data_IF_344409943153
#
_entry.id   IF_344409943153
#
_cell.length_a   1.000
_cell.length_b   1.000
_cell.length_c   1.000
_cell.angle_alpha   90.00
_cell.angle_beta   90.00
_cell.angle_gamma   90.00
#
_symmetry.space_group_name_H-M   'P 1'
#
loop_
_entity.id
_entity.type
_entity.pdbx_description
1 polymer ?
#
# COMPACT_ATOMS: atom_id res chain seq x y z
N UNK A 1 9.99 -13.45 18.22
CA UNK A 1 9.41 -14.53 19.20
C UNK A 1 8.56 -13.11 19.35
N UNK A 2 7.26 -13.33 19.37
CA UNK A 2 5.61 -12.64 19.61
C UNK A 2 4.99 -13.34 20.52
N UNK A 3 3.99 -12.70 20.65
CA UNK A 3 2.57 -13.73 21.38
C UNK A 3 1.67 -13.62 20.11
N UNK A 4 0.74 -14.51 20.14
CA UNK A 4 -0.38 -14.39 19.18
C UNK A 4 -1.70 -14.30 19.77
N UNK A 5 -2.09 -13.37 18.74
CA UNK A 5 -3.49 -12.91 19.33
C UNK A 5 -4.44 -13.58 19.10
N UNK A 6 -5.63 -14.08 19.95
CA UNK A 6 -6.46 -14.87 20.27
C UNK A 6 -7.42 -14.29 19.55
N UNK A 7 -8.13 -15.31 17.97
CA UNK A 7 -9.40 -14.76 16.88
C UNK A 7 -8.66 -13.78 15.72
N UNK A 8 -7.61 -13.38 16.12
CA UNK A 8 -6.74 -12.42 15.08
C UNK A 8 -5.84 -13.60 13.91
N UNK A 9 -6.20 -13.38 12.42
CA UNK A 9 -4.90 -14.46 11.77
C UNK A 9 -4.92 -13.45 10.44
N UNK A 10 -4.55 -12.45 10.27
CA UNK A 10 -4.23 -11.75 9.04
C UNK A 10 -3.40 -12.67 8.50
N UNK A 11 -3.24 -13.01 7.03
CA UNK A 11 -2.26 -13.64 6.29
C UNK A 11 -2.85 -13.33 4.58
N UNK A 12 -2.04 -13.17 3.83
CA UNK A 12 -1.38 -12.94 2.50
C UNK A 12 -2.41 -13.91 1.73
N UNK A 13 -3.27 -15.12 2.22
CA UNK A 13 -3.71 -16.27 1.09
C UNK A 13 -4.99 -15.47 1.48
N UNK A 14 -5.63 -14.72 2.16
CA UNK A 14 -6.80 -14.43 3.10
C UNK A 14 -8.17 -13.06 2.43
N UNK A 15 -7.16 -12.57 1.43
CA UNK A 15 -8.42 -11.31 0.74
C UNK A 15 -9.38 -12.05 0.14
N UNK A 16 -10.60 -11.44 0.38
CA UNK A 16 -11.74 -12.26 -0.43
C UNK A 16 -12.19 -11.15 -1.49
N UNK A 17 -12.73 -11.42 -2.52
CA UNK A 17 -13.79 -10.56 -3.24
C UNK A 17 -15.11 -9.53 -2.41
N UNK A 18 -14.72 -8.02 -2.91
CA UNK A 18 -15.50 -6.91 -1.95
C UNK A 18 -14.54 -6.96 -0.48
N UNK A 19 -13.33 -6.56 -0.39
CA UNK A 19 -12.28 -6.04 0.69
C UNK A 19 -12.13 -4.98 -0.25
N UNK A 20 -11.99 -3.92 0.85
CA UNK A 20 -11.72 -2.51 0.09
C UNK A 20 -9.74 -2.83 0.75
N UNK A 21 -9.39 -2.08 0.06
CA UNK A 21 -7.62 -2.28 0.38
C UNK A 21 -7.72 -0.75 0.86
N UNK A 22 -7.22 -0.42 1.71
CA UNK A 22 -6.38 0.64 2.47
C UNK A 22 -5.24 0.69 2.47
N UNK A 23 -4.14 1.59 2.08
CA UNK A 23 -2.64 2.18 2.48
C UNK A 23 -2.72 3.11 3.87
N UNK A 24 -1.91 3.13 4.52
CA UNK A 24 -1.49 3.84 5.97
C UNK A 24 -1.30 5.33 5.40
N UNK A 25 -1.08 5.61 4.30
CA UNK A 25 -0.19 7.31 4.01
C UNK A 25 0.27 6.79 2.62
N UNK A 26 0.83 8.06 2.58
CA UNK A 26 1.44 8.73 1.22
C UNK A 26 2.66 7.40 0.74
N UNK A 27 2.52 7.20 -0.76
CA UNK A 27 3.58 6.09 -1.47
C UNK A 27 5.10 6.84 -1.68
N UNK A 28 5.99 5.62 -1.51
CA UNK A 28 6.81 5.93 -2.38
C UNK A 28 8.58 6.48 -1.64
N UNK A 29 8.17 7.64 -0.43
CA UNK A 29 8.65 8.34 0.38
C UNK A 29 10.21 8.04 0.88
N UNK A 30 10.28 6.89 1.00
CA UNK A 30 11.25 5.91 1.88
C UNK A 30 12.58 5.70 0.69
N UNK A 31 11.94 5.25 -0.70
CA UNK A 31 12.43 4.80 -2.01
C UNK A 31 12.97 6.18 -2.53
N UNK A 32 12.25 6.84 -2.59
CA UNK A 32 12.96 8.49 -3.26
C UNK A 32 13.81 8.81 -2.24
N UNK A 33 13.75 9.15 -0.93
CA UNK A 33 14.78 9.26 -0.21
C UNK A 33 16.42 8.63 -0.85
N UNK A 34 16.28 7.44 -0.80
CA UNK A 34 17.58 6.51 -0.84
C UNK A 34 17.69 6.87 -2.35
N UNK A 35 17.09 7.35 -3.58
CA UNK A 35 17.40 7.45 -4.73
C UNK A 35 18.07 8.99 -4.62
N UNK A 36 17.54 9.72 -4.02
CA UNK A 36 18.18 11.27 -3.88
C UNK A 36 19.38 10.86 -3.21
N UNK A 37 19.43 10.29 -1.55
CA UNK A 37 21.07 10.37 -1.39
C UNK A 37 21.88 9.34 -2.19
N UNK A 38 22.15 8.39 -3.00
CA UNK A 38 22.79 7.66 -3.92
C UNK A 38 23.36 8.74 -4.71
N UNK A 39 22.97 9.94 -4.90
CA UNK A 39 23.73 11.11 -5.80
C UNK A 39 23.66 10.88 -7.08
N UNK A 40 23.05 9.97 -7.80
CA UNK A 40 23.23 9.04 -9.00
C UNK A 40 22.86 10.64 -10.45
N UNK A 41 21.98 11.51 -9.38
CA UNK A 41 21.10 11.86 -10.92
C UNK A 41 21.45 13.43 -10.47
N UNK A 42 22.17 13.78 -9.49
CA UNK A 42 22.51 15.35 -9.41
C UNK A 42 21.42 16.17 -8.76
N UNK A 43 19.97 15.20 -8.52
CA UNK A 43 18.98 16.24 -8.09
C UNK A 43 19.08 16.36 -6.39
N UNK A 44 17.97 17.46 -6.37
CA UNK A 44 17.66 17.88 -4.79
C UNK A 44 16.33 17.90 -4.63
N UNK A 45 15.94 17.44 -3.76
CA UNK A 45 14.47 17.49 -3.58
C UNK A 45 13.95 17.57 -1.97
N UNK A 46 13.02 17.81 -1.29
CA UNK A 46 12.89 17.71 0.14
C UNK A 46 12.36 16.83 0.80
N UNK A 47 12.35 15.40 0.32
CA UNK A 47 11.70 14.29 0.65
C UNK A 47 12.49 13.57 1.72
N UNK A 48 11.75 13.21 3.10
CA UNK A 48 12.57 12.85 4.57
C UNK A 48 11.63 11.34 4.06
N UNK A 49 12.34 10.37 5.15
CA UNK A 49 11.12 8.92 4.81
C UNK A 49 10.63 8.95 5.89
N UNK A 50 9.76 7.83 4.86
CA UNK A 50 8.61 7.52 5.82
C UNK A 50 9.10 6.67 7.27
N UNK A 51 9.72 6.26 7.57
CA UNK A 51 10.57 5.05 8.74
C UNK A 51 9.41 5.71 9.70
N UNK A 52 8.67 4.72 10.44
CA UNK A 52 8.24 4.60 11.52
C UNK A 52 7.53 3.10 12.30
N UNK A 53 7.16 3.75 13.68
CA UNK A 53 6.58 2.59 14.22
C UNK A 53 5.18 2.64 13.97
N UNK A 54 4.72 1.31 13.48
CA UNK A 54 3.31 1.16 13.34
C UNK A 54 2.16 0.42 14.28
N UNK A 55 2.90 -0.18 15.40
CA UNK A 55 2.30 -1.18 16.16
C UNK A 55 0.78 -0.55 17.11
N UNK A 56 1.20 0.74 16.81
CA UNK A 56 -0.13 1.37 18.20
C UNK A 56 -1.31 1.39 16.68
N UNK A 57 -0.94 1.81 15.26
CA UNK A 57 -2.33 1.90 14.62
C UNK A 57 -2.44 0.74 14.12
N UNK A 58 -1.56 -0.37 14.17
CA UNK A 58 -2.20 -2.54 13.91
C UNK A 58 -3.30 -2.32 14.95
N UNK A 59 -2.71 -1.98 15.76
CA UNK A 59 -3.08 -2.74 17.67
C UNK A 59 -5.02 -1.57 17.58
N UNK A 60 -5.27 -0.39 16.90
CA UNK A 60 -5.89 0.22 17.18
C UNK A 60 -7.25 -0.17 15.63
N UNK A 61 -6.51 -0.78 14.37
CA UNK A 61 -7.13 -0.99 13.26
C UNK A 61 -7.99 -2.50 13.90
N UNK A 62 -6.93 -3.62 14.73
CA UNK A 62 -7.52 -4.39 15.04
C UNK A 62 -8.14 -4.73 16.30
N UNK A 63 -8.36 -3.57 17.56
CA UNK A 63 -9.46 -3.15 17.84
C UNK A 63 -10.87 -3.25 17.65
N UNK A 64 -10.93 -2.02 16.15
CA UNK A 64 -11.74 -1.67 15.48
C UNK A 64 -12.80 -3.02 14.87
N UNK A 65 -11.57 -3.35 14.42
CA UNK A 65 -12.17 -4.90 13.57
C UNK A 65 -10.99 -5.78 13.41
N UNK A 66 -11.26 -7.03 14.37
CA UNK A 66 -10.62 -8.34 14.31
C UNK A 66 -10.62 -8.96 13.30
N UNK A 67 -11.40 -8.80 12.21
CA UNK A 67 -11.65 -9.40 11.08
C UNK A 67 -11.28 -8.96 10.23
N UNK A 68 -10.14 -8.22 10.09
CA UNK A 68 -8.98 -7.77 9.21
C UNK A 68 -8.57 -8.79 8.47
N UNK A 69 -8.44 -8.96 6.87
CA UNK A 69 -7.82 -10.20 6.08
C UNK A 69 -6.64 -10.33 5.93
N UNK A 70 -6.12 -9.57 5.43
CA UNK A 70 -4.35 -9.31 5.61
C UNK A 70 -4.13 -7.40 6.11
N UNK A 71 -2.55 -7.75 6.90
CA UNK A 71 -1.92 -6.80 7.06
C UNK A 71 -0.57 -6.88 6.44
N UNK A 72 -0.12 -6.07 5.39
CA UNK A 72 1.05 -6.37 4.92
C UNK A 72 2.35 -4.52 4.64
N UNK A 73 3.28 -4.94 5.09
CA UNK A 73 4.09 -4.20 5.21
C UNK A 73 4.83 -3.46 3.77
N UNK A 74 4.35 -2.48 3.20
CA UNK A 74 4.77 -1.98 1.81
C UNK A 74 6.53 -2.11 1.42
N UNK A 75 7.30 -2.38 2.43
CA UNK A 75 8.57 -2.11 1.99
C UNK A 75 9.66 -2.53 0.85
N UNK A 76 10.00 -3.81 0.84
CA UNK A 76 10.78 -3.83 -0.75
C UNK A 76 10.12 -3.93 -1.65
N UNK A 77 9.86 -3.32 -2.86
CA UNK A 77 8.79 -3.58 -4.42
C UNK A 77 7.64 -2.46 -3.79
N UNK A 78 7.69 -1.61 -2.83
CA UNK A 78 6.23 -0.89 -2.47
C UNK A 78 4.84 -1.42 -2.93
N UNK A 79 3.84 -0.50 -2.40
CA UNK A 79 2.81 -1.50 -2.69
C UNK A 79 2.32 -2.12 -3.94
N UNK A 80 2.85 -1.78 -5.24
CA UNK A 80 2.34 -2.59 -6.24
C UNK A 80 2.64 -3.61 -5.73
N UNK A 81 4.02 -4.30 -5.49
CA UNK A 81 4.41 -5.55 -5.46
C UNK A 81 3.47 -6.30 -4.18
N UNK A 82 3.34 -5.55 -3.14
CA UNK A 82 2.16 -5.92 -2.06
C UNK A 82 1.31 -6.32 -3.21
N UNK A 83 0.24 -5.33 -3.58
CA UNK A 83 -0.72 -5.92 -4.40
C UNK A 83 -0.73 -7.17 -5.47
N UNK A 84 0.41 -7.43 -5.72
CA UNK A 84 0.64 -8.42 -6.80
C UNK A 84 0.62 -9.91 -5.66
N UNK A 85 1.30 -9.92 -5.22
CA UNK A 85 1.70 -10.81 -4.34
C UNK A 85 0.21 -11.24 -3.51
N UNK A 86 -0.62 -10.51 -2.92
CA UNK A 86 -1.62 -11.32 -2.42
C UNK A 86 -2.68 -11.23 -3.67
N UNK A 87 -3.05 -10.44 -4.75
CA UNK A 87 -3.47 -11.16 -6.06
C UNK A 87 -3.42 -12.78 -6.39
N UNK A 88 -2.24 -12.64 -6.11
CA UNK A 88 -1.58 -14.18 -6.62
C UNK A 88 -1.92 -15.04 -5.38
N UNK A 89 -1.52 -14.78 -4.22
CA UNK A 89 -1.93 -15.61 -3.12
C UNK A 89 -2.92 -15.92 -2.57
N UNK A 90 -3.76 -15.13 -2.62
CA UNK A 90 -5.58 -15.34 -2.29
C UNK A 90 -6.40 -15.64 -3.55
N UNK A 91 -5.52 -15.56 -4.62
CA UNK A 91 -6.16 -16.12 -6.64
C UNK A 91 -7.26 -15.33 -6.44
N UNK A 92 -7.42 -13.92 -6.15
CA UNK A 92 -8.09 -12.90 -6.57
C UNK A 92 -7.62 -11.85 -7.59
N UNK A 93 -8.35 -11.09 -8.09
CA UNK A 93 -8.28 -9.68 -8.71
C UNK A 93 -8.05 -8.25 -7.87
N UNK A 94 -7.83 -7.57 -8.12
CA UNK A 94 -7.62 -6.11 -7.60
C UNK A 94 -7.91 -5.23 -8.39
N UNK A 95 -8.98 -4.06 -8.27
CA UNK A 95 -9.37 -2.96 -8.75
C UNK A 95 -8.42 -2.05 -8.17
N UNK A 96 -7.76 -1.30 -8.32
CA UNK A 96 -7.06 0.41 -7.82
C UNK A 96 -7.53 1.30 -8.23
N UNK A 97 -7.66 2.32 -7.57
CA UNK A 97 -8.10 3.50 -7.98
C UNK A 97 -6.87 4.31 -7.91
N UNK A 98 -6.30 4.75 -9.36
CA UNK A 98 -4.96 5.51 -9.14
C UNK A 98 -4.69 7.14 -8.51
N UNK A 99 -6.17 7.79 -8.75
CA UNK A 99 -6.05 8.48 -8.09
C UNK A 99 -6.27 8.78 -6.62
N UNK A 100 -6.73 7.95 -5.70
CA UNK A 100 -6.75 7.52 -4.51
C UNK A 100 -5.65 7.19 -3.86
N UNK A 101 -4.46 6.94 -4.78
CA UNK A 101 -3.22 6.45 -4.13
C UNK A 101 -2.48 8.07 -3.52
N UNK A 102 -2.25 8.18 -2.35
CA UNK A 102 -1.23 9.67 -2.16
C UNK A 102 -0.14 9.35 -2.52
N UNK A 103 0.44 10.14 -3.08
CA UNK A 103 1.76 10.76 -3.36
C UNK A 103 2.08 11.70 -3.42
N UNK A 104 2.95 12.44 -2.47
CA UNK A 104 3.81 13.37 -2.17
C UNK A 104 4.00 13.44 -3.43
N UNK A 105 3.75 15.79 -3.72
CA UNK A 105 4.62 16.13 -4.93
C UNK A 105 5.69 16.44 -4.94
N UNK A 106 6.68 16.33 -4.29
CA UNK A 106 8.03 16.17 -4.45
C UNK A 106 8.03 14.62 -4.72
N UNK A 107 7.77 13.73 -4.31
CA UNK A 107 7.60 12.26 -5.02
C UNK A 107 7.48 12.26 -5.96
N UNK A 108 6.50 12.72 -5.98
CA UNK A 108 6.37 12.11 -7.69
C UNK A 108 6.29 13.36 -9.14
N UNK A 109 7.52 14.32 -8.68
CA UNK A 109 8.17 15.27 -8.86
C UNK A 109 9.86 14.27 -9.60
N UNK A 110 10.60 13.90 -8.34
CA UNK A 110 11.46 12.90 -8.69
C UNK A 110 10.71 11.38 -9.61
N UNK A 111 9.86 11.04 -9.55
CA UNK A 111 9.64 9.55 -10.12
C UNK A 111 9.41 10.35 -11.64
N UNK A 112 8.33 11.26 -12.09
CA UNK A 112 8.78 11.47 -13.07
C UNK A 112 9.15 11.65 -13.73
N UNK A 113 10.55 12.68 -13.34
CA UNK A 113 11.93 12.79 -14.39
C UNK A 113 12.82 11.91 -14.57
N UNK A 114 12.58 10.25 -13.36
CA UNK A 114 12.96 9.35 -13.80
C UNK A 114 12.39 8.23 -14.42
N UNK A 115 11.15 8.25 -14.88
CA UNK A 115 10.13 7.64 -15.43
C UNK A 115 9.85 6.01 -14.89
N UNK A 116 10.10 6.59 -13.40
CA UNK A 116 9.69 5.57 -12.26
C UNK A 116 8.07 5.40 -11.77
N UNK A 117 7.51 4.25 -11.20
CA UNK A 117 6.44 4.31 -10.78
C UNK A 117 6.30 4.30 -9.32
N UNK A 118 5.68 5.40 -8.64
CA UNK A 118 6.11 5.60 -7.09
C UNK A 118 5.23 4.61 -6.69
N UNK A 119 4.68 3.38 -7.22
CA UNK A 119 3.86 2.18 -6.22
C UNK A 119 4.72 1.18 -6.03
N UNK A 120 6.10 1.25 -6.89
CA UNK A 120 7.30 0.40 -6.73
C UNK A 120 8.38 0.76 -5.48
N UNK A 121 8.33 1.88 -5.29
CA UNK A 121 9.00 2.27 -4.27
C UNK A 121 8.90 1.99 -2.83
N UNK A 122 9.57 1.09 -2.27
CA UNK A 122 9.96 1.48 -0.85
C UNK A 122 9.22 2.30 0.02
N UNK A 123 8.54 1.73 1.42
CA UNK A 123 7.65 2.32 2.10
C UNK A 123 8.22 2.04 3.56
N UNK A 124 8.52 2.54 4.21
CA UNK A 124 9.19 1.76 5.49
C UNK A 124 8.64 2.05 6.91
N UNK A 125 7.45 2.77 6.75
CA UNK A 125 6.03 3.37 7.42
C UNK A 125 4.73 3.01 7.00
N UNK A 126 4.57 2.55 6.03
CA UNK A 126 3.45 2.18 5.59
C UNK A 126 2.87 0.58 5.95
N UNK A 127 1.55 0.59 5.94
CA UNK A 127 1.27 -1.03 5.66
C UNK A 127 0.11 -1.07 4.21
N UNK A 128 -0.05 -2.04 4.07
CA UNK A 128 -1.58 -2.02 2.94
C UNK A 128 -2.30 -3.35 3.68
N UNK A 129 -3.48 -2.74 4.10
CA UNK A 129 -4.80 -4.20 4.38
C UNK A 129 -5.80 -4.28 3.69
N UNK A 130 -6.21 -5.18 4.13
CA UNK A 130 -7.76 -5.83 2.82
C UNK A 130 -8.28 -5.75 4.15
N UNK A 131 -9.18 -5.41 3.91
CA UNK A 131 -10.46 -5.28 5.00
C UNK A 131 -11.78 -5.83 4.43
N UNK A 132 -12.87 -6.38 5.21
CA UNK A 132 -14.26 -6.28 4.91
C UNK A 132 -15.30 -5.11 4.86
N UNK A 133 -15.96 -5.22 3.62
CA UNK A 133 -16.36 -3.62 3.63
C UNK A 133 -17.04 -3.42 4.02
N UNK A 134 -17.61 -4.45 5.42
CA UNK A 134 -18.64 -3.48 6.21
C UNK A 134 -17.88 -3.07 7.36
N UNK A 135 -16.26 -3.21 7.23
CA UNK A 135 -15.08 -2.91 8.47
C UNK A 135 -14.69 -2.06 8.02
N UNK A 136 -14.75 -1.77 6.95
CA UNK A 136 -13.07 -0.59 6.19
C UNK A 136 -13.89 0.72 6.85
N UNK A 137 -14.66 1.05 7.19
CA UNK A 137 -15.23 2.54 7.84
C UNK A 137 -14.10 2.64 9.05
N UNK A 138 -14.61 1.82 10.18
CA UNK A 138 -14.31 1.56 11.05
C UNK A 138 -12.55 1.35 11.85
N UNK A 139 -12.14 0.58 10.85
CA UNK A 139 -10.84 0.53 10.40
C UNK A 139 -10.01 1.28 10.04
N UNK A 140 -10.41 2.40 8.93
CA UNK A 140 -9.95 4.00 8.42
C UNK A 140 -10.38 4.96 9.21
N UNK A 141 -11.22 5.00 10.05
CA UNK A 141 -11.21 6.06 10.94
C UNK A 141 -10.23 5.84 12.05
N UNK A 142 -9.86 4.57 12.46
CA UNK A 142 -9.26 3.99 13.87
C UNK A 142 -7.53 4.79 13.10
N UNK A 143 -7.10 4.09 11.74
CA UNK A 143 -6.00 4.19 11.07
C UNK A 143 -5.54 5.89 11.14
N UNK A 144 -7.02 6.71 10.75
CA UNK A 144 -6.85 8.09 10.68
C UNK A 144 -6.67 8.51 12.37
N UNK A 145 -6.93 8.44 13.36
CA UNK A 145 -7.00 9.17 14.31
C UNK A 145 -5.30 8.40 14.88
N UNK A 146 -4.80 7.47 14.40
CA UNK A 146 -3.21 7.34 14.92
C UNK A 146 -2.28 7.87 14.40
N UNK A 147 -1.67 7.64 15.22
CA UNK A 147 0.22 8.62 14.92
C UNK A 147 0.92 7.54 13.96
N UNK A 148 1.38 8.56 12.48
CA UNK A 148 2.00 8.15 11.41
C UNK A 148 1.18 7.50 10.17
N UNK A 149 -0.64 7.33 10.64
CA UNK A 149 -1.20 6.82 9.58
C UNK A 149 -2.53 7.85 9.83
N UNK A 150 -2.58 8.84 9.66
CA UNK A 150 -3.25 10.19 9.46
C UNK A 150 -3.90 10.16 8.01
N UNK A 151 -3.12 9.59 7.35
CA UNK A 151 -2.93 10.34 5.79
C UNK A 151 -3.49 8.30 5.31
N UNK A 152 -4.41 7.93 6.06
CA UNK A 152 -4.62 6.78 5.67
C UNK A 152 -6.00 6.67 4.95
N UNK A 153 -5.73 6.34 3.43
CA UNK A 153 -7.40 6.09 2.93
C UNK A 153 -7.03 4.98 1.62
N UNK A 154 -8.71 4.69 1.90
CA UNK A 154 -9.07 3.71 0.35
C UNK A 154 -8.41 3.59 -0.87
N UNK A 155 -7.42 2.77 -1.14
CA UNK A 155 -6.89 2.93 -2.56
C UNK A 155 -7.87 1.95 -4.02
N UNK A 156 -8.71 1.29 -3.37
CA UNK A 156 -8.80 0.34 -4.43
C UNK A 156 -9.70 -0.77 -3.61
N UNK A 157 -10.55 -1.85 -4.12
CA UNK A 157 -11.19 -3.64 -3.98
C UNK A 157 -10.52 -4.27 -4.33
N UNK A 158 -10.97 -5.84 -3.68
CA UNK A 158 -10.63 -6.69 -4.16
C UNK A 158 -11.42 -7.57 -5.25
N UNK A 159 -11.65 -8.21 -6.18
CA UNK A 159 -12.48 -8.80 -7.38
C UNK A 159 -12.33 -10.35 -7.46
N UNK A 160 -13.38 -10.60 -8.32
CA UNK A 160 -13.08 -11.78 -8.73
C UNK A 160 -12.90 -11.86 -10.06
N UNK A 161 -12.68 -10.68 -10.70
CA UNK A 161 -12.06 -10.22 -11.99
C UNK A 161 -10.88 -10.50 -12.33
N UNK A 162 -9.98 -11.06 -13.29
CA UNK A 162 -8.61 -11.16 -13.72
C UNK A 162 -8.07 -11.28 -12.36
N UNK A 163 -7.96 -12.78 -11.83
CA UNK A 163 -7.28 -13.32 -10.62
C UNK A 163 -5.48 -13.13 -11.27
N UNK A 164 -5.10 -13.21 -10.14
CA UNK A 164 -3.44 -12.72 -9.87
C UNK A 164 -3.05 -11.00 -10.96
N UNK A 165 -4.09 -10.54 -11.37
CA UNK A 165 -3.76 -9.27 -11.60
C UNK A 165 -4.34 -7.75 -10.93
N UNK A 166 -3.80 -7.12 -11.28
CA UNK A 166 -3.99 -5.77 -11.07
C UNK A 166 -4.43 -4.66 -11.96
N UNK A 167 -5.90 -4.11 -11.97
CA UNK A 167 -6.64 -3.48 -12.68
C UNK A 167 -6.27 -1.99 -12.64
N UNK A 168 -5.76 -0.96 -12.95
CA UNK A 168 -5.52 0.75 -12.45
C UNK A 168 -6.83 1.16 -13.18
N UNK A 169 -7.56 2.26 -12.72
CA UNK A 169 -8.69 2.60 -13.39
C UNK A 169 -7.96 4.46 -13.46
N UNK A 170 -7.65 5.09 -14.73
CA UNK A 170 -6.82 6.12 -14.67
C UNK A 170 -8.06 7.42 -14.41
N UNK A 171 -7.15 8.74 -14.39
CA UNK A 171 -8.36 9.71 -14.37
C UNK A 171 -9.39 10.26 -15.43
N UNK A 172 -9.07 9.11 -16.47
CA UNK A 172 -9.85 9.19 -17.69
C UNK A 172 -11.36 8.21 -17.71
N UNK A 173 -11.24 7.29 -16.80
CA UNK A 173 -11.78 6.23 -16.58
C UNK A 173 -11.68 5.20 -17.73
N UNK A 174 -10.26 4.93 -18.11
CA UNK A 174 -10.20 4.12 -18.61
C UNK A 174 -9.18 3.06 -17.93
N UNK A 175 -9.33 2.03 -17.61
CA UNK A 175 -8.94 0.60 -17.55
C UNK A 175 -7.77 -0.01 -17.81
N UNK A 176 -6.43 0.06 -16.89
CA UNK A 176 -5.09 -0.93 -17.83
C UNK A 176 -4.84 -1.61 -16.68
N UNK A 177 -3.87 -2.65 -17.02
CA UNK A 177 -3.11 -3.50 -15.63
C UNK A 177 -2.16 -2.45 -14.98
N UNK A 178 -1.92 -2.41 -14.04
CA UNK A 178 -1.05 -2.00 -13.41
C UNK A 178 0.78 -3.12 -13.88
N UNK A 179 1.82 -2.51 -14.73
CA UNK A 179 2.35 -3.46 -15.28
C UNK A 179 3.11 -4.92 -14.03
N UNK A 180 3.29 -5.50 -13.94
CA UNK A 180 3.56 -6.88 -13.00
C UNK A 180 5.22 -6.10 -12.65
N UNK A 181 5.59 -6.45 -11.15
CA UNK A 181 6.46 -5.86 -10.50
C UNK A 181 7.88 -6.61 -11.49
N UNK A 182 8.92 -6.26 -11.98
CA UNK A 182 9.53 -6.38 -12.87
C UNK A 182 11.27 -5.36 -12.79
N UNK A 183 12.41 -6.35 -12.93
CA UNK A 183 13.78 -5.92 -12.56
C UNK A 183 14.28 -6.25 -10.94
N UNK A 184 15.41 -5.43 -10.50
CA UNK A 184 15.52 -5.54 -9.44
C UNK A 184 15.18 -4.40 -8.87
N UNK A 185 13.96 -4.85 -7.75
CA UNK A 185 13.56 -4.14 -6.19
C UNK A 185 14.17 -3.07 -5.96
N UNK A 186 14.15 -1.71 -6.24
CA UNK A 186 14.60 -1.02 -5.31
C UNK A 186 14.58 -0.86 -4.30
N UNK A 187 15.90 -0.84 -3.30
CA UNK A 187 15.52 -1.07 -1.87
C UNK A 187 14.49 0.16 -0.85
#
# INVERSE_FOLDING_TARGET
>A
VGEILEGVNPAGANAEPGDKIIVTGDVGRHGCTILLERDRFGMEANVTSDCAPLWNAVNAALEAAPDIHVIRDATRGGVGTVLYEIADQSDVGIKLDTEAVPVNPEVAGVTGMLGLEPLYLACEGRLVMFVPAKSADAVLAALQSSEHTEGAVVIGEVTNEMPGHVVMTTEIGTETLLPPPSGELLP
#
